data_IF_938656646517
#
_entry.id   IF_938656646517
#
_cell.length_a   1.000
_cell.length_b   1.000
_cell.length_c   1.000
_cell.angle_alpha   90.00
_cell.angle_beta   90.00
_cell.angle_gamma   90.00
#
_symmetry.space_group_name_H-M   'P 1'
#
loop_
_entity.id
_entity.type
_entity.pdbx_description
1 polymer ?
#
# COMPACT_ATOMS: atom_id res chain seq x y z
N UNK A 1 23.14 -1.50 -22.84
CA UNK A 1 23.28 -1.56 -21.29
C UNK A 1 24.14 -1.95 -21.00
N UNK A 2 25.72 -1.76 -20.58
CA UNK A 2 26.17 -2.99 -19.78
C UNK A 2 26.17 -3.52 -18.53
N UNK A 3 25.64 -4.71 -18.44
CA UNK A 3 24.73 -5.44 -17.07
C UNK A 3 26.45 -6.03 -16.41
N UNK A 4 25.83 -5.67 -14.90
CA UNK A 4 26.74 -5.99 -14.07
C UNK A 4 27.33 -7.51 -14.26
N UNK A 5 28.41 -7.84 -13.93
CA UNK A 5 28.91 -9.14 -13.83
C UNK A 5 27.89 -9.84 -12.39
N UNK A 6 27.90 -11.22 -13.07
CA UNK A 6 26.12 -11.95 -11.98
C UNK A 6 27.08 -12.32 -10.82
N UNK A 7 28.05 -12.41 -10.57
CA UNK A 7 29.17 -12.71 -9.67
C UNK A 7 29.19 -11.35 -8.32
N UNK A 8 29.11 -10.24 -8.94
CA UNK A 8 29.02 -8.96 -7.81
C UNK A 8 27.89 -9.02 -7.62
N UNK A 9 26.75 -9.23 -8.04
CA UNK A 9 25.60 -8.59 -7.17
C UNK A 9 25.19 -9.46 -5.98
N UNK A 10 25.27 -10.47 -6.02
CA UNK A 10 25.76 -11.61 -4.81
C UNK A 10 26.21 -10.97 -3.43
N UNK A 11 27.14 -10.10 -3.63
CA UNK A 11 28.18 -9.22 -2.74
C UNK A 11 27.24 -8.36 -2.47
N UNK A 12 27.29 -7.16 -3.73
CA UNK A 12 26.28 -5.86 -3.08
C UNK A 12 25.06 -6.09 -2.37
N UNK A 13 24.33 -7.14 -2.92
CA UNK A 13 23.18 -7.30 -2.17
C UNK A 13 23.27 -7.88 -0.32
N UNK A 14 24.67 -8.55 -0.30
CA UNK A 14 24.68 -9.37 1.19
C UNK A 14 24.60 -7.64 1.84
N UNK A 15 25.61 -6.69 1.42
CA UNK A 15 25.60 -5.10 1.93
C UNK A 15 24.35 -4.57 2.23
N UNK A 16 23.19 -5.13 1.54
CA UNK A 16 22.39 -3.97 1.38
C UNK A 16 21.55 -4.45 2.32
N UNK A 17 20.88 -3.43 3.21
CA UNK A 17 19.90 -3.30 3.95
C UNK A 17 18.67 -3.82 3.97
N UNK A 18 17.44 -5.29 4.60
CA UNK A 18 16.37 -5.84 4.36
C UNK A 18 15.18 -4.44 3.61
N UNK A 19 15.58 -3.45 3.87
CA UNK A 19 15.09 -2.13 3.84
C UNK A 19 14.65 -1.76 2.40
N UNK A 20 15.81 -2.04 1.74
CA UNK A 20 16.41 -1.66 0.16
C UNK A 20 16.41 -3.11 -0.66
N UNK A 21 16.08 -4.15 -0.07
CA UNK A 21 15.57 -5.55 -0.84
C UNK A 21 14.41 -5.54 -1.09
N UNK A 22 13.71 -5.03 -0.13
CA UNK A 22 12.04 -5.51 -0.39
C UNK A 22 11.24 -4.57 -1.40
N UNK A 23 12.14 -3.38 -2.06
CA UNK A 23 11.41 -2.54 -3.26
C UNK A 23 11.56 -3.01 -4.13
N UNK A 24 12.86 -4.11 -4.54
CA UNK A 24 13.82 -4.50 -5.79
C UNK A 24 12.49 -6.12 -6.44
N UNK A 25 12.35 -6.53 -5.50
CA UNK A 25 11.49 -7.77 -6.56
C UNK A 25 9.76 -8.42 -5.49
N UNK A 26 9.15 -8.87 -6.35
CA UNK A 26 7.93 -9.69 -5.90
C UNK A 26 8.25 -10.81 -4.74
N UNK A 27 8.78 -11.19 -4.98
CA UNK A 27 9.49 -12.48 -4.29
C UNK A 27 10.22 -11.76 -2.72
N UNK A 28 10.96 -11.13 -3.07
CA UNK A 28 11.65 -10.48 -1.91
C UNK A 28 10.88 -9.60 -0.80
N UNK A 29 10.01 -8.81 -1.54
CA UNK A 29 8.80 -8.54 -1.25
C UNK A 29 8.09 -9.61 -0.19
N UNK A 30 7.37 -10.64 -0.58
CA UNK A 30 6.92 -11.30 -0.11
C UNK A 30 7.36 -11.89 1.03
N UNK A 31 8.98 -12.32 0.72
CA UNK A 31 9.28 -13.30 1.89
C UNK A 31 9.82 -12.40 2.81
N UNK A 32 9.88 -11.11 2.79
CA UNK A 32 10.08 -9.65 3.56
C UNK A 32 9.00 -9.22 4.38
N UNK A 33 7.73 -9.04 3.78
CA UNK A 33 6.78 -8.17 4.48
C UNK A 33 6.38 -8.70 5.67
N UNK A 34 6.43 -10.16 5.78
CA UNK A 34 6.13 -10.04 7.24
C UNK A 34 6.91 -9.84 8.44
N UNK A 35 8.13 -9.79 8.15
CA UNK A 35 9.16 -9.26 9.11
C UNK A 35 9.40 -7.55 8.67
N UNK A 36 8.93 -6.83 7.92
CA UNK A 36 8.53 -5.30 7.69
C UNK A 36 6.97 -5.12 8.42
N UNK A 37 6.15 -5.94 8.59
CA UNK A 37 5.26 -5.52 8.88
C UNK A 37 4.96 -6.00 10.43
N UNK A 38 5.80 -6.79 10.97
CA UNK A 38 5.52 -7.04 12.33
C UNK A 38 6.46 -6.25 13.02
N UNK A 39 7.52 -5.48 12.60
CA UNK A 39 8.35 -4.41 13.08
C UNK A 39 7.51 -3.32 12.97
N UNK A 40 7.58 -2.65 13.99
CA UNK A 40 6.76 -1.57 14.33
C UNK A 40 7.57 -0.11 14.11
N UNK A 41 8.64 -0.64 12.90
CA UNK A 41 9.82 0.56 13.39
C UNK A 41 9.26 1.73 12.22
N UNK A 42 8.60 1.52 11.29
CA UNK A 42 7.88 2.72 10.63
C UNK A 42 6.57 3.23 10.82
N UNK A 43 6.09 4.38 12.13
CA UNK A 43 5.08 4.78 12.32
C UNK A 43 4.28 5.34 11.24
N UNK A 44 3.08 4.39 10.93
CA UNK A 44 2.78 3.56 9.69
C UNK A 44 2.27 4.46 8.32
N UNK A 45 2.30 5.99 8.08
CA UNK A 45 2.49 7.11 7.34
C UNK A 45 3.30 7.35 6.58
N UNK A 46 4.83 7.08 7.14
CA UNK A 46 5.85 7.88 6.28
C UNK A 46 5.91 6.78 4.74
N UNK A 47 5.75 5.19 5.08
CA UNK A 47 6.11 4.38 4.17
C UNK A 47 5.20 4.31 3.37
N UNK A 48 3.62 4.19 3.48
CA UNK A 48 2.49 4.82 3.10
C UNK A 48 2.94 5.53 1.83
N UNK A 49 3.35 6.74 2.33
CA UNK A 49 3.72 8.21 1.67
C UNK A 49 4.79 8.13 0.72
N UNK A 50 5.55 6.99 1.07
CA UNK A 50 7.15 6.34 0.40
C UNK A 50 6.44 5.64 -1.35
N UNK A 51 5.57 4.83 -0.99
CA UNK A 51 4.64 3.72 -1.39
C UNK A 51 4.27 4.54 -2.55
N UNK A 52 3.24 5.31 -2.40
CA UNK A 52 2.31 6.21 -3.26
C UNK A 52 3.47 7.18 -3.73
N UNK A 53 4.55 7.87 -3.65
CA UNK A 53 4.91 9.02 -3.81
C UNK A 53 6.13 8.31 -5.42
N UNK A 54 6.52 7.08 -4.69
CA UNK A 54 6.87 6.03 -6.61
C UNK A 54 5.99 5.59 -6.55
N UNK A 55 4.55 5.71 -6.61
CA UNK A 55 3.79 5.35 -7.23
C UNK A 55 3.80 3.29 -7.56
N UNK A 56 4.55 2.46 -6.07
CA UNK A 56 4.65 1.00 -6.08
C UNK A 56 3.52 0.40 -6.08
N UNK A 57 2.94 0.00 -6.87
CA UNK A 57 1.16 -0.09 -6.78
C UNK A 57 1.32 -1.86 -6.57
N UNK A 58 1.87 -2.74 -6.31
CA UNK A 58 2.31 -3.72 -5.72
C UNK A 58 2.35 -4.07 -4.42
N UNK A 59 2.81 -3.47 -4.10
CA UNK A 59 3.01 -2.85 -2.38
C UNK A 59 1.88 -2.48 -1.45
N UNK A 60 1.20 -1.15 -2.62
CA UNK A 60 0.29 -0.67 -2.10
C UNK A 60 -1.07 -1.60 -2.14
N UNK A 61 -1.06 -2.44 -3.15
CA UNK A 61 -2.36 -3.38 -3.14
C UNK A 61 -2.34 -4.18 -1.86
N UNK A 62 -0.89 -5.01 -1.78
CA UNK A 62 -0.42 -5.55 0.03
C UNK A 62 -1.35 -4.96 0.98
N UNK A 63 -0.67 -3.63 1.04
CA UNK A 63 -1.16 -2.55 2.22
C UNK A 63 -2.84 -2.50 2.21
N UNK A 64 -3.12 -2.42 1.17
CA UNK A 64 -4.58 -2.29 1.46
C UNK A 64 -5.81 -3.59 1.66
N UNK A 65 -4.95 -4.41 0.79
CA UNK A 65 -5.29 -6.11 1.65
C UNK A 65 -5.92 -6.33 3.05
N UNK A 66 -4.77 -5.53 3.81
CA UNK A 66 -4.57 -5.68 5.21
C UNK A 66 -5.09 -4.78 5.90
N UNK A 67 -5.11 -3.75 5.67
CA UNK A 67 -5.02 -2.37 6.39
C UNK A 67 -6.74 -1.99 6.00
N UNK A 68 -6.94 -2.15 4.98
CA UNK A 68 -8.61 -1.42 4.20
C UNK A 68 -9.49 -0.86 5.11
N UNK A 69 -9.94 -1.97 5.78
CA UNK A 69 -11.16 -2.07 7.10
C UNK A 69 -10.34 -1.47 8.21
N UNK A 70 -9.53 -1.35 8.94
CA UNK A 70 -8.68 -0.82 9.89
C UNK A 70 -8.86 1.24 9.21
N UNK A 71 -8.59 1.49 7.88
CA UNK A 71 -8.51 2.88 7.67
C UNK A 71 -9.97 3.28 7.89
N UNK A 72 -11.18 2.26 7.41
CA UNK A 72 -12.00 2.98 7.51
C UNK A 72 -12.46 3.53 8.77
N UNK A 73 -12.36 2.10 9.33
CA UNK A 73 -12.83 2.69 11.36
C UNK A 73 -12.21 3.97 11.53
N UNK A 74 -11.00 4.31 11.22
CA UNK A 74 -10.11 5.76 11.46
C UNK A 74 -10.84 6.51 10.97
N UNK A 75 -11.89 7.36 11.82
CA UNK A 75 -12.76 8.52 11.56
C UNK A 75 -11.54 10.57 11.74
N UNK A 76 -12.50 11.03 11.13
CA UNK A 76 -11.65 12.50 11.13
C UNK A 76 -10.23 12.43 11.35
N UNK A 77 -9.90 11.88 10.29
CA UNK A 77 -8.18 11.73 10.24
C UNK A 77 -7.72 13.12 9.78
N UNK A 78 -6.74 13.56 10.20
CA UNK A 78 -5.94 15.00 10.10
C UNK A 78 -4.67 14.74 9.59
N UNK A 79 -4.52 15.53 8.51
CA UNK A 79 -3.03 15.42 8.22
C UNK A 79 -2.76 17.20 7.63
N UNK A 80 -1.74 17.80 8.45
CA UNK A 80 -1.34 18.99 8.30
C UNK A 80 -2.60 19.94 8.92
N UNK A 81 -3.01 20.97 8.25
CA UNK A 81 -4.25 21.64 8.41
C UNK A 81 -5.71 21.50 7.99
N UNK A 82 -5.37 20.11 6.78
CA UNK A 82 -6.31 19.22 6.69
C UNK A 82 -7.28 18.16 7.44
N UNK A 83 -8.55 18.16 6.98
CA UNK A 83 -9.61 16.86 7.90
C UNK A 83 -9.75 16.44 6.74
N UNK A 84 -9.92 15.06 6.94
CA UNK A 84 -10.58 14.08 6.26
C UNK A 84 -11.83 13.15 7.09
N UNK A 85 -12.84 12.67 6.50
CA UNK A 85 -14.00 11.89 6.87
C UNK A 85 -13.34 10.68 7.41
N UNK A 86 -12.22 10.02 6.78
CA UNK A 86 -11.95 9.17 7.31
C UNK A 86 -9.99 8.86 6.52
N UNK A 87 -9.02 7.95 6.76
CA UNK A 87 -7.65 7.60 6.39
C UNK A 87 -8.30 7.18 5.02
N UNK A 88 -9.06 6.41 4.69
CA UNK A 88 -8.97 6.55 3.07
C UNK A 88 -9.05 7.34 2.20
N UNK A 89 -9.67 8.29 2.85
CA UNK A 89 -10.04 9.77 2.00
C UNK A 89 -7.86 10.77 1.86
N UNK A 90 -7.62 10.28 2.83
CA UNK A 90 -6.49 11.08 3.30
C UNK A 90 -5.29 9.93 2.13
N UNK A 91 -5.39 8.77 2.10
CA UNK A 91 -5.15 8.04 1.08
C UNK A 91 -5.47 8.42 -0.21
N UNK A 92 -6.46 8.81 -0.67
CA UNK A 92 -6.73 9.42 -1.84
C UNK A 92 -6.14 10.47 -2.18
N UNK A 93 -6.03 11.11 -1.41
CA UNK A 93 -5.54 12.88 -1.09
C UNK A 93 -4.04 12.88 -1.73
N UNK A 94 -3.01 11.67 -0.93
CA UNK A 94 -1.96 11.26 -1.33
C UNK A 94 -1.65 11.39 -2.71
N UNK A 95 -2.33 9.85 -3.07
CA UNK A 95 -2.40 9.39 -4.43
C UNK A 95 -2.80 10.24 -5.69
N UNK A 96 -3.36 11.60 -5.68
CA UNK A 96 -3.72 12.56 -6.55
C UNK A 96 -2.70 13.50 -6.25
N UNK A 97 -2.08 14.21 -4.95
CA UNK A 97 -1.30 14.88 -5.01
C UNK A 97 -0.02 14.31 -5.48
N UNK A 98 0.44 13.67 -5.62
CA UNK A 98 1.56 12.84 -5.85
C UNK A 98 1.30 11.79 -7.36
N UNK A 99 0.18 12.19 -8.18
CA UNK A 99 -0.33 11.37 -9.51
C UNK A 99 0.10 10.57 -9.57
N UNK A 100 -0.22 9.23 -8.82
CA UNK A 100 0.26 7.94 -8.48
C UNK A 100 -0.65 7.27 -8.74
N UNK A 101 -0.57 7.22 -10.44
CA UNK A 101 -1.96 6.65 -11.37
C UNK A 101 -2.06 4.89 -10.93
N UNK A 102 -1.02 3.95 -11.01
CA UNK A 102 -0.77 2.90 -10.65
C UNK A 102 -1.63 2.59 -9.34
N UNK A 103 -0.79 3.40 -8.29
CA UNK A 103 -1.70 3.09 -6.88
C UNK A 103 -3.25 3.46 -6.62
N UNK A 104 -3.71 4.80 -7.79
CA UNK A 104 -4.91 4.97 -8.21
C UNK A 104 -5.88 3.60 -8.78
N UNK A 105 -5.31 3.24 -9.45
CA UNK A 105 -6.49 2.05 -10.18
C UNK A 105 -6.32 1.20 -9.21
N UNK A 106 -5.01 0.55 -8.24
CA UNK A 106 -5.94 -0.14 -6.97
C UNK A 106 -6.40 0.15 -6.11
N UNK A 107 -6.48 1.34 -5.74
CA UNK A 107 -7.73 1.90 -4.93
C UNK A 107 -8.79 2.00 -4.92
N UNK A 108 -9.23 2.16 -6.81
CA UNK A 108 -10.37 2.26 -7.17
C UNK A 108 -10.76 0.75 -7.10
N UNK A 109 -10.08 0.41 -7.26
CA UNK A 109 -10.60 -1.74 -7.50
C UNK A 109 -10.75 -1.96 -6.16
N UNK A 110 -10.28 -1.45 -5.21
CA UNK A 110 -10.84 -1.89 -3.71
C UNK A 110 -12.34 -1.10 -2.98
N UNK A 111 -12.14 -0.11 -3.74
CA UNK A 111 -13.21 0.69 -3.48
C UNK A 111 -15.02 0.55 -4.13
N UNK A 112 -14.18 0.16 -5.78
CA UNK A 112 -15.99 -0.48 -6.14
C UNK A 112 -16.21 -2.12 -5.67
N UNK A 113 -14.96 -2.59 -5.50
CA UNK A 113 -15.10 -4.53 -4.65
C UNK A 113 -15.99 -3.88 -3.36
N UNK A 114 -15.71 -3.29 -2.60
CA UNK A 114 -16.19 -3.23 -1.49
C UNK A 114 -18.20 -2.47 -1.50
N UNK A 115 -18.11 -1.71 -2.42
CA UNK A 115 -19.30 -1.31 -2.71
C UNK A 115 -20.42 -2.30 -3.45
N UNK A 116 -20.04 -3.00 -4.44
CA UNK A 116 -20.55 -4.56 -4.69
C UNK A 116 -20.95 -5.42 -3.76
N UNK A 117 -19.61 -5.72 -2.68
CA UNK A 117 -20.09 -6.38 -1.60
C UNK A 117 -21.26 -6.24 -0.69
N UNK A 118 -21.17 -5.04 -0.40
CA UNK A 118 -22.26 -3.94 -0.02
C UNK A 118 -24.02 -4.34 -0.37
N UNK A 119 -23.98 -3.93 -1.59
CA UNK A 119 -24.81 -4.08 -2.60
C UNK A 119 -25.32 -5.86 -3.02
N UNK A 120 -24.72 -6.67 -2.70
CA UNK A 120 -24.65 -8.34 -2.64
C UNK A 120 -25.47 -8.47 -1.62
N UNK A 121 -24.36 -7.93 -0.19
CA UNK A 121 -25.35 -8.26 1.25
C UNK A 121 -26.88 -7.52 1.54
N UNK A 122 -27.22 -6.40 0.97
CA UNK A 122 -28.42 -5.77 0.71
C UNK A 122 -29.38 -6.71 -0.31
N UNK A 123 -29.25 -6.83 -1.52
CA UNK A 123 -29.76 -7.86 -2.15
C UNK A 123 -30.54 -9.49 -1.37
N UNK A 124 -29.37 -9.61 -0.58
CA UNK A 124 -29.59 -11.17 0.18
C UNK A 124 -30.71 -10.56 1.46
N UNK A 125 -30.87 -9.94 1.86
CA UNK A 125 -31.48 -9.17 3.24
C UNK A 125 -33.64 -9.24 2.62
N UNK A 126 -32.88 -8.64 1.39
CA UNK A 126 -34.66 -8.32 0.79
C UNK A 126 -35.34 -9.22 0.23
N UNK A 127 -34.33 -10.56 -0.12
CA UNK A 127 -34.67 -11.71 -0.83
C UNK A 127 -34.62 -12.77 0.70
N UNK A 128 -35.42 -12.64 1.91
CA UNK A 128 -35.82 -13.09 2.95
C UNK A 128 -36.84 -12.50 3.72
#
# INVERSE_FOLDING_TARGET
MEKLPEDVLPIIFSYMQPIYKYNLNKKLFSDLFVIVNSNKIYGNHSYLRNIIRNDLSYIFNEICSLKWMSWKSLKNWRYKSWKFADFTQYVLYLINFHQSNKCKNEFLNYYKNEINRKNKKKKTFWSN
#
